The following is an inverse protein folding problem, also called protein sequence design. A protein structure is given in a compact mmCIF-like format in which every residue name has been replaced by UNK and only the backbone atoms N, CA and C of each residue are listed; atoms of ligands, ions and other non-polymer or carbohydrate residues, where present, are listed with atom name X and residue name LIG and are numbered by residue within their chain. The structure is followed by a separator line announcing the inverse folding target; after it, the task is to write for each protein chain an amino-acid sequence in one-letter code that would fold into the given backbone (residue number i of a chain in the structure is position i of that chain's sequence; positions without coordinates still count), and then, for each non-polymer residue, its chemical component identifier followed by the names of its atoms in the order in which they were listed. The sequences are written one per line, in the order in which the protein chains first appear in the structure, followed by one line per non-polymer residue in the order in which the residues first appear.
data_IF_676093973100
#
_entry.id   IF_676093973100
#
_cell.length_a   1.000
_cell.length_b   1.000
_cell.length_c   1.000
_cell.angle_alpha   90.00
_cell.angle_beta   90.00
_cell.angle_gamma   90.00
#
_symmetry.space_group_name_H-M   'P 1'
#
loop_
_entity.id
_entity.type
_entity.pdbx_description
1 polymer ?
#
# COMPACT_ATOMS: atom_id res chain seq x y z
N UNK A 1 9.98 -50.24 50.01
CA UNK A 1 9.88 -48.71 49.43
C UNK A 1 8.90 -48.11 49.32
N UNK A 2 8.70 -47.31 49.77
CA UNK A 2 7.13 -46.45 49.95
C UNK A 2 7.44 -45.44 48.63
N UNK A 3 7.37 -45.03 47.54
CA UNK A 3 7.47 -44.31 46.47
C UNK A 3 6.52 -43.23 46.99
N UNK A 4 7.00 -41.80 46.96
CA UNK A 4 6.85 -40.72 47.81
C UNK A 4 5.83 -39.73 46.50
N UNK A 5 4.41 -40.25 46.03
CA UNK A 5 3.63 -39.77 45.50
C UNK A 5 3.70 -38.56 45.17
N UNK A 6 4.36 -37.36 45.85
CA UNK A 6 4.23 -35.82 46.04
C UNK A 6 5.59 -35.75 45.21
N UNK A 7 6.97 -36.59 45.13
CA UNK A 7 7.90 -36.27 44.41
C UNK A 7 7.40 -36.46 43.15
N UNK A 8 6.57 -37.44 42.68
CA UNK A 8 6.50 -38.16 41.47
C UNK A 8 5.57 -37.36 40.78
N UNK A 9 4.96 -36.41 41.45
CA UNK A 9 3.94 -35.32 40.92
C UNK A 9 4.62 -33.63 40.43
N UNK A 10 6.22 -33.64 41.37
CA UNK A 10 6.86 -32.90 40.64
C UNK A 10 7.65 -32.86 39.90
N UNK A 11 8.05 -34.49 39.42
CA UNK A 11 8.65 -34.63 37.92
C UNK A 11 7.93 -34.30 37.12
N UNK A 12 6.84 -35.12 37.19
CA UNK A 12 5.50 -34.81 36.20
C UNK A 12 5.52 -33.34 35.90
N UNK A 13 5.39 -32.41 36.76
CA UNK A 13 4.55 -30.90 36.60
C UNK A 13 5.87 -30.19 35.54
N UNK A 14 7.47 -31.01 35.94
CA UNK A 14 8.71 -30.40 36.10
C UNK A 14 8.41 -30.57 34.22
N UNK A 15 8.71 -31.59 33.64
CA UNK A 15 8.17 -32.10 32.34
C UNK A 15 7.28 -31.49 31.66
N UNK A 16 5.89 -31.22 32.21
CA UNK A 16 4.91 -30.51 31.43
C UNK A 16 5.53 -28.69 31.30
N UNK A 17 6.32 -28.55 32.27
CA UNK A 17 7.01 -27.20 32.20
C UNK A 17 8.17 -26.68 30.96
N UNK A 18 8.52 -27.61 31.10
CA UNK A 18 9.71 -27.84 30.15
C UNK A 18 9.37 -27.86 28.30
N UNK A 19 8.36 -28.98 28.55
CA UNK A 19 7.24 -29.14 26.95
C UNK A 19 6.83 -27.93 26.94
N UNK A 20 6.25 -27.19 27.58
CA UNK A 20 5.59 -25.90 27.12
C UNK A 20 6.48 -24.80 26.72
N UNK A 21 7.77 -24.76 27.60
CA UNK A 21 8.69 -23.51 27.29
C UNK A 21 9.52 -24.13 25.77
N UNK A 22 9.67 -25.02 25.54
CA UNK A 22 10.06 -25.63 24.55
C UNK A 22 9.04 -25.08 22.91
N UNK A 23 8.01 -25.49 23.77
CA UNK A 23 6.78 -25.09 22.27
C UNK A 23 6.80 -23.40 22.49
N UNK A 24 7.15 -22.85 23.72
CA UNK A 24 7.18 -21.09 23.34
C UNK A 24 8.38 -20.90 22.22
N UNK A 25 9.36 -21.63 22.32
CA UNK A 25 10.99 -21.19 21.91
C UNK A 25 10.48 -21.77 20.61
N UNK A 26 9.62 -22.14 19.83
CA UNK A 26 9.46 -22.92 19.04
C UNK A 26 9.26 -22.06 17.59
N UNK A 27 9.15 -21.12 17.65
CA UNK A 27 8.89 -19.58 16.88
C UNK A 27 10.53 -19.08 16.21
N UNK A 28 11.02 -20.09 15.49
CA UNK A 28 12.00 -18.99 14.44
C UNK A 28 11.79 -17.47 14.22
N UNK A 29 12.69 -16.87 14.47
CA UNK A 29 12.37 -15.77 14.00
C UNK A 29 12.57 -15.80 12.49
N UNK A 30 11.38 -15.77 11.74
CA UNK A 30 10.95 -15.23 10.43
C UNK A 30 12.23 -14.52 9.82
N UNK A 31 13.05 -14.78 8.91
CA UNK A 31 14.10 -13.98 7.97
C UNK A 31 13.59 -12.92 7.47
N UNK A 32 14.02 -12.07 8.28
CA UNK A 32 13.67 -10.65 7.53
C UNK A 32 13.98 -10.83 6.26
N UNK A 33 13.00 -10.43 4.60
CA UNK A 33 14.29 -10.86 3.51
C UNK A 33 15.33 -9.54 3.16
N UNK A 34 16.13 -10.20 2.75
CA UNK A 34 18.06 -9.52 2.53
C UNK A 34 17.37 -8.32 1.49
N UNK A 35 16.45 -8.88 0.68
CA UNK A 35 15.66 -7.57 -0.30
C UNK A 35 15.71 -6.23 0.60
N UNK A 36 15.48 -6.50 1.39
CA UNK A 36 14.66 -4.95 2.48
C UNK A 36 16.54 -3.64 2.32
N UNK A 37 17.41 -4.81 2.85
CA UNK A 37 18.46 -4.01 3.23
C UNK A 37 19.58 -3.77 2.18
N UNK A 38 19.08 -4.59 0.99
CA UNK A 38 19.71 -4.20 -0.20
C UNK A 38 19.36 -3.53 -0.84
N UNK A 39 17.90 -2.97 -1.13
CA UNK A 39 17.20 -1.96 -1.40
C UNK A 39 17.37 -0.16 -0.73
N UNK A 40 17.43 -0.78 0.63
CA UNK A 40 18.66 0.41 1.72
C UNK A 40 19.79 1.04 1.15
N UNK A 41 20.43 -0.43 0.48
CA UNK A 41 21.83 -0.44 0.22
C UNK A 41 21.44 0.29 -1.80
N UNK A 42 20.99 0.40 -1.88
CA UNK A 42 20.52 0.63 -3.55
C UNK A 42 20.05 1.98 -3.58
N UNK A 43 19.28 2.38 -1.99
CA UNK A 43 19.42 3.74 -1.88
C UNK A 43 20.42 5.07 -1.52
N UNK A 44 21.84 4.40 -1.43
CA UNK A 44 22.93 5.35 -1.54
C UNK A 44 23.20 5.71 -2.42
N UNK A 45 23.12 4.94 -3.69
CA UNK A 45 23.85 5.46 -5.09
C UNK A 45 22.77 6.61 -5.71
N UNK A 46 21.57 6.64 -5.38
CA UNK A 46 20.62 7.50 -6.05
C UNK A 46 21.58 8.91 -5.88
N UNK A 47 21.81 9.24 -7.38
CA UNK A 47 22.58 10.78 -7.98
C UNK A 47 21.77 12.19 -6.54
N UNK A 48 23.07 12.78 -6.41
CA UNK A 48 22.54 13.76 -5.68
C UNK A 48 21.73 14.69 -5.89
N UNK A 49 21.48 14.69 -7.21
CA UNK A 49 20.15 15.56 -7.55
C UNK A 49 18.66 15.44 -7.39
N UNK A 50 18.36 13.89 -6.72
CA UNK A 50 17.16 13.18 -5.95
C UNK A 50 16.74 13.79 -4.40
N UNK A 51 18.44 13.73 -3.79
CA UNK A 51 18.44 14.36 -2.50
C UNK A 51 18.20 15.86 -2.26
N UNK A 52 18.59 16.37 -3.57
CA UNK A 52 18.41 18.00 -3.08
C UNK A 52 17.00 18.74 -3.14
N UNK A 53 16.13 17.26 -4.18
CA UNK A 53 14.55 17.66 -4.48
C UNK A 53 14.39 17.66 -2.86
N UNK A 54 14.79 16.37 -2.05
CA UNK A 54 14.19 16.60 -0.65
C UNK A 54 14.73 17.28 0.29
N UNK A 55 15.62 18.20 0.58
CA UNK A 55 16.04 19.02 1.01
C UNK A 55 15.45 20.59 1.43
N UNK A 56 14.33 21.01 0.47
CA UNK A 56 13.86 22.20 -0.02
C UNK A 56 12.62 22.17 1.06
N UNK A 57 11.83 21.46 1.27
CA UNK A 57 10.58 21.24 1.87
C UNK A 57 10.43 20.65 2.96
N UNK A 58 10.18 21.15 4.08
CA UNK A 58 10.57 20.72 5.82
C UNK A 58 9.24 20.14 5.99
N UNK A 59 8.17 20.59 5.31
CA UNK A 59 6.93 20.91 6.12
C UNK A 59 5.55 19.88 5.29
N UNK A 60 5.54 20.14 4.23
CA UNK A 60 4.67 19.31 2.89
C UNK A 60 4.68 18.24 2.38
N UNK A 61 5.89 17.68 3.49
CA UNK A 61 6.39 16.29 2.91
C UNK A 61 6.18 15.00 3.21
N UNK A 62 5.25 15.28 4.51
CA UNK A 62 4.88 14.13 5.62
C UNK A 62 3.57 12.88 4.91
N UNK A 63 2.65 14.03 3.73
CA UNK A 63 1.82 13.73 2.96
C UNK A 63 2.29 12.73 2.04
N UNK A 64 3.21 13.20 0.71
CA UNK A 64 3.98 13.00 0.01
C UNK A 64 4.81 11.82 -0.06
N UNK A 65 5.48 11.30 1.38
CA UNK A 65 5.84 10.24 1.27
C UNK A 65 5.04 9.00 1.71
N UNK A 66 3.93 9.22 2.84
CA UNK A 66 2.89 8.33 2.48
C UNK A 66 2.13 7.50 1.17
N UNK A 67 1.97 9.04 0.17
CA UNK A 67 1.84 8.66 -0.86
C UNK A 67 2.79 7.95 -1.58
N UNK A 68 4.05 7.96 -1.48
CA UNK A 68 5.08 7.20 -2.62
C UNK A 68 5.37 5.87 -1.83
N UNK A 69 5.10 5.66 -0.52
CA UNK A 69 5.31 4.13 -0.01
C UNK A 69 3.90 3.42 -0.13
N UNK A 70 2.55 4.04 -0.21
CA UNK A 70 1.72 3.48 -0.15
C UNK A 70 1.81 3.09 -2.03
N UNK A 71 1.91 3.74 -2.93
CA UNK A 71 1.61 3.54 -4.49
C UNK A 71 3.40 2.22 -4.28
N UNK A 72 4.17 2.03 -3.47
CA UNK A 72 5.43 1.18 -3.80
C UNK A 72 4.51 -0.29 -3.22
N UNK A 73 4.16 -0.34 -1.96
CA UNK A 73 3.48 -1.22 -1.33
C UNK A 73 2.45 -1.83 -2.45
N UNK A 74 1.40 -0.93 -2.97
CA UNK A 74 0.39 -1.19 -3.88
C UNK A 74 0.87 -1.73 -5.77
N UNK A 75 1.74 -1.11 -5.91
CA UNK A 75 2.90 -2.52 -7.09
C UNK A 75 2.97 -3.81 -6.82
N UNK A 76 2.71 -4.30 -5.49
CA UNK A 76 2.87 -5.46 -5.28
C UNK A 76 1.84 -6.00 -5.61
N UNK A 77 0.30 -5.33 -5.30
CA UNK A 77 -0.41 -6.23 -5.30
C UNK A 77 -1.66 -5.90 -6.96
N UNK A 78 -1.21 -5.11 -7.81
CA UNK A 78 -1.36 -4.80 -8.82
C UNK A 78 -0.83 -5.10 -10.29
N UNK A 79 -0.49 -5.52 -11.20
CA UNK A 79 0.12 -5.37 -12.46
C UNK A 79 0.13 -3.71 -12.66
N UNK A 80 -0.66 -3.13 -12.69
CA UNK A 80 -0.25 -1.30 -12.86
C UNK A 80 -1.49 -1.04 -12.07
N UNK A 81 -0.56 0.57 -11.59
CA UNK A 81 -1.13 1.40 -10.79
C UNK A 81 -0.77 2.48 -11.43
N UNK A 82 -1.94 3.29 -11.66
CA UNK A 82 -2.34 4.85 -12.31
C UNK A 82 -2.54 5.86 -12.07
N UNK A 83 -1.78 6.92 -11.11
CA UNK A 83 -2.09 7.99 -10.64
C UNK A 83 -3.01 9.19 -10.86
N UNK A 84 -4.09 9.75 -10.17
CA UNK A 84 -5.14 10.51 -10.73
C UNK A 84 -5.30 11.54 -9.77
N UNK A 85 -5.29 11.12 -8.35
CA UNK A 85 -5.38 12.70 -7.39
C UNK A 85 -7.02 13.15 -6.70
N UNK A 86 -6.97 13.97 -6.56
CA UNK A 86 -9.12 13.81 -5.68
C UNK A 86 -9.39 14.07 -6.48
N UNK A 87 -10.77 13.11 -6.49
CA UNK A 87 -11.59 12.51 -5.02
C UNK A 87 -10.76 11.04 -4.95
N UNK A 88 -10.12 10.21 -6.30
CA UNK A 88 -9.66 8.96 -6.05
C UNK A 88 -8.57 9.07 -6.30
N UNK A 89 -7.03 8.73 -5.54
CA UNK A 89 -5.56 9.10 -5.38
C UNK A 89 -5.30 8.03 -7.09
N UNK A 90 -6.06 6.48 -6.41
CA UNK A 90 -5.36 5.79 -7.75
C UNK A 90 -6.04 4.97 -7.75
N UNK A 91 -5.82 3.68 -9.84
CA UNK A 91 -7.14 3.30 -9.72
C UNK A 91 -5.59 2.34 -10.06
N UNK A 92 -5.96 1.03 -9.78
CA UNK A 92 -5.19 -0.10 -9.19
C UNK A 92 -5.92 -1.15 -10.43
N UNK A 93 -4.90 -1.87 -11.31
CA UNK A 93 -5.30 -3.26 -12.36
C UNK A 93 -4.80 -4.16 -12.01
N UNK A 94 -5.61 -5.38 -11.99
CA UNK A 94 -4.76 -6.88 -11.81
C UNK A 94 -5.47 -7.15 -13.39
N UNK A 95 -4.71 -7.41 -13.93
CA UNK A 95 -5.33 -8.38 -15.30
C UNK A 95 -6.09 -9.45 -14.67
N UNK A 96 -7.06 -9.44 -15.79
CA UNK A 96 -8.07 -11.00 -15.76
C UNK A 96 -9.04 -10.84 -14.54
N UNK A 97 -8.66 -9.81 -13.03
CA UNK A 97 -9.40 -10.04 -11.81
C UNK A 97 -10.09 -8.94 -11.69
N UNK A 98 -9.32 -7.70 -11.63
CA UNK A 98 -10.29 -6.82 -11.11
C UNK A 98 -9.88 -4.86 -11.11
N UNK A 99 -10.48 -3.86 -10.87
CA UNK A 99 -9.61 -2.80 -11.17
C UNK A 99 -10.56 -2.61 -9.68
N UNK A 100 -9.60 -1.74 -9.17
CA UNK A 100 -9.55 -0.94 -7.86
C UNK A 100 -9.66 0.21 -8.06
N UNK A 101 -10.48 1.35 -7.03
CA UNK A 101 -10.29 2.31 -7.24
C UNK A 101 -10.03 2.56 -5.80
N UNK A 102 -8.68 3.34 -5.57
CA UNK A 102 -8.11 3.80 -4.10
C UNK A 102 -7.71 4.99 -3.88
N UNK A 103 -8.69 5.20 -2.58
CA UNK A 103 -8.38 6.17 -2.29
C UNK A 103 -7.01 6.54 -0.61
N UNK A 104 -5.94 7.36 -0.33
CA UNK A 104 -5.21 6.94 0.40
C UNK A 104 -5.42 8.12 1.76
N UNK A 105 -5.49 7.54 2.66
CA UNK A 105 -5.32 8.75 3.99
C UNK A 105 -4.21 8.76 4.78
N UNK A 106 -3.58 9.76 5.18
CA UNK A 106 -2.56 9.97 5.83
C UNK A 106 -2.84 10.46 7.33
N UNK A 107 -2.12 9.31 8.33
CA UNK A 107 -2.90 10.03 9.65
C UNK A 107 -3.81 9.04 10.37
N UNK A 108 -4.60 9.64 11.40
CA UNK A 108 -5.27 8.65 12.60
C UNK A 108 -6.51 9.52 11.95
N UNK A 109 -6.87 10.07 10.51
CA UNK A 109 -8.71 10.15 10.21
C UNK A 109 -8.77 9.40 9.41
N UNK A 110 -9.28 8.36 9.41
CA UNK A 110 -9.86 6.87 8.01
C UNK A 110 -10.97 8.09 6.86
N UNK A 111 -11.40 9.35 7.85
CA UNK A 111 -12.82 9.80 6.97
C UNK A 111 -12.68 9.87 5.95
N UNK A 112 -13.61 9.71 4.99
CA UNK A 112 -14.17 10.03 3.22
C UNK A 112 -14.75 11.48 3.25
N UNK A 113 -14.69 12.69 2.45
CA UNK A 113 -14.96 13.54 2.65
C UNK A 113 -16.28 13.12 1.94
N UNK A 114 -16.80 14.04 1.52
CA UNK A 114 -18.25 13.61 0.69
C UNK A 114 -18.35 13.24 -0.38
N UNK A 115 -17.41 13.89 -1.37
CA UNK A 115 -16.85 13.65 -2.47
C UNK A 115 -16.48 12.36 -2.61
N UNK A 116 -15.45 12.11 -1.78
CA UNK A 116 -15.14 10.48 -1.86
C UNK A 116 -16.14 9.80 -1.46
N UNK A 117 -17.18 9.96 -0.52
CA UNK A 117 -17.93 9.18 -0.44
C UNK A 117 -19.27 8.86 -1.38
N UNK A 118 -19.22 9.96 -2.09
CA UNK A 118 -20.24 9.98 -3.54
C UNK A 118 -19.44 9.03 -4.20
N UNK A 119 -18.40 9.17 -5.03
CA UNK A 119 -17.70 8.01 -6.01
C UNK A 119 -17.63 6.90 -5.32
N UNK A 120 -17.49 6.25 -3.95
CA UNK A 120 -17.67 5.30 -3.70
C UNK A 120 -18.84 4.52 -3.57
N UNK A 121 -19.82 5.35 -3.34
CA UNK A 121 -21.37 4.75 -3.45
C UNK A 121 -21.59 4.82 -5.17
N UNK A 122 -21.12 5.84 -5.72
CA UNK A 122 -21.24 5.58 -7.43
C UNK A 122 -20.75 3.77 -7.72
N UNK A 123 -19.35 3.76 -7.38
CA UNK A 123 -18.81 2.42 -7.20
C UNK A 123 -19.45 0.83 -7.08
N UNK A 124 -19.69 1.17 -5.73
CA UNK A 124 -20.58 -0.04 -5.40
C UNK A 124 -21.90 -0.23 -5.16
N UNK A 125 -22.60 0.60 -6.14
CA UNK A 125 -23.70 0.61 -7.05
C UNK A 125 -23.69 0.00 -8.35
N UNK A 126 -22.19 -0.13 -8.58
CA UNK A 126 -21.83 -0.51 -10.55
C UNK A 126 -22.28 0.12 -10.96
N UNK A 127 -22.08 1.87 -10.80
CA UNK A 127 -22.27 3.20 -11.66
C UNK A 127 -20.67 2.94 -12.10
N UNK A 128 -20.36 2.39 -12.39
CA UNK A 128 -18.67 2.33 -13.36
C UNK A 128 -18.65 1.86 -15.11
N UNK A 129 -18.71 2.89 -15.89
CA UNK A 129 -19.05 2.54 -17.47
C UNK A 129 -17.53 2.11 -18.15
N UNK A 130 -17.21 1.77 -19.14
CA UNK A 130 -15.98 2.00 -19.77
C UNK A 130 -16.65 2.73 -20.82
N UNK A 131 -16.08 3.67 -21.18
CA UNK A 131 -16.43 4.60 -22.14
C UNK A 131 -15.35 4.95 -23.68
N UNK A 132 -15.54 4.24 -24.54
CA UNK A 132 -14.70 4.57 -25.74
C UNK A 132 -14.94 5.77 -26.67
N UNK A 133 -14.19 6.62 -26.57
CA UNK A 133 -14.11 7.85 -26.82
C UNK A 133 -13.34 8.29 -28.20
N UNK A 134 -13.54 7.98 -29.83
CA UNK A 134 -12.55 8.45 -31.02
C UNK A 134 -13.14 9.77 -31.47
N UNK A 135 -11.78 10.55 -31.33
CA UNK A 135 -12.02 11.99 -32.12
C UNK A 135 -11.36 11.53 -33.58
N UNK A 136 -12.14 12.29 -34.04
CA UNK A 136 -11.28 12.29 -35.71
C UNK A 136 -10.72 13.76 -35.35
N UNK A 137 -9.20 13.50 -36.41
CA UNK A 137 -8.16 14.43 -36.45
C UNK A 137 -9.09 16.24 -37.25
N UNK A 138 -10.22 15.65 -37.93
CA UNK A 138 -10.62 17.22 -38.58
C UNK A 138 -11.68 17.66 -37.44
N UNK A 139 -11.90 17.14 -36.24
CA UNK A 139 -12.73 17.65 -35.00
C UNK A 139 -12.06 18.51 -34.12
N UNK A 140 -10.35 17.59 -34.11
CA UNK A 140 -9.16 18.56 -33.17
C UNK A 140 -9.45 19.82 -33.48
N UNK A 141 -9.05 20.01 -34.72
CA UNK A 141 -8.63 20.67 -35.86
C UNK A 141 -9.79 21.94 -35.31
N UNK A 142 -10.73 21.85 -35.72
CA UNK A 142 -11.62 22.84 -35.41
C UNK A 142 -11.97 23.63 -33.98
N UNK A 143 -11.70 22.56 -32.59
CA UNK A 143 -11.48 23.40 -31.72
C UNK A 143 -10.46 24.04 -31.35
N UNK A 144 -9.51 23.41 -31.84
CA UNK A 144 -7.72 24.50 -31.84
C UNK A 144 -8.27 25.84 -32.73
N UNK A 145 -8.33 26.01 -33.82
CA UNK A 145 -8.85 27.58 -34.56
C UNK A 145 -9.63 28.23 -33.71
N UNK A 146 -11.02 27.77 -32.96
CA UNK A 146 -12.51 28.50 -32.43
C UNK A 146 -11.67 29.00 -31.39
N UNK A 147 -10.66 28.50 -30.99
CA UNK A 147 -9.84 29.13 -29.18
C UNK A 147 -8.85 30.49 -29.97
N UNK A 148 -8.45 30.55 -30.88
CA UNK A 148 -7.41 31.53 -31.54
C UNK A 148 -7.55 32.58 -32.51
N UNK A 149 -9.42 32.62 -32.17
CA UNK A 149 -10.00 33.94 -32.79
C UNK A 149 -11.44 34.49 -31.50
N UNK A 150 -11.38 34.18 -30.71
CA UNK A 150 -11.74 34.94 -29.43
C UNK A 150 -10.61 34.88 -28.63
#
# INVERSE_FOLDING_TARGET
MTINWWIAGILILLLVITYLIGRLHGRKPTDIPTDIIDLYKGLQELPLKVLQVIQGSINPQKGKMAELLTYAELRYDYDRIIPLGHPVDFIGIKNGERIDFIEVKSGQSFLLTDEEKHIKNLITNGRVNFRLIKVAEEEIQKYVTARKEG
#
